data_IF_033896672014
#
_entry.id   IF_033896672014
#
_cell.length_a   1.000
_cell.length_b   1.000
_cell.length_c   1.000
_cell.angle_alpha   90.00
_cell.angle_beta   90.00
_cell.angle_gamma   90.00
#
_symmetry.space_group_name_H-M   'P 1'
#
loop_
_entity.id
_entity.type
_entity.pdbx_description
1 polymer ?
#
# COMPACT_ATOMS: atom_id res chain seq x y z
N UNK A 1 23.43 4.09 -6.44
CA UNK A 1 22.84 4.95 -5.34
C UNK A 1 23.26 4.60 -3.94
N UNK A 2 23.75 5.32 -2.94
CA UNK A 2 24.49 5.17 -1.93
C UNK A 2 23.21 4.62 -1.04
N UNK A 3 22.90 3.68 -0.87
CA UNK A 3 21.87 2.91 -0.43
C UNK A 3 21.78 3.36 1.68
N UNK A 4 22.70 3.52 1.85
CA UNK A 4 22.81 4.33 3.40
C UNK A 4 22.71 5.66 3.82
N UNK A 5 23.12 6.41 2.60
CA UNK A 5 22.86 7.94 2.80
C UNK A 5 21.74 8.11 2.83
N UNK A 6 20.69 6.72 1.94
CA UNK A 6 19.26 7.25 1.66
C UNK A 6 18.88 6.88 2.99
N UNK A 7 18.89 5.36 3.57
CA UNK A 7 18.30 5.28 4.76
C UNK A 7 18.67 6.28 6.25
N UNK A 8 19.45 6.53 5.98
CA UNK A 8 19.78 7.96 6.56
C UNK A 8 19.12 9.39 6.82
N UNK A 9 19.27 9.63 5.47
CA UNK A 9 18.13 11.18 4.99
C UNK A 9 16.81 10.74 5.51
N UNK A 10 16.36 9.41 5.13
CA UNK A 10 14.76 9.50 5.08
C UNK A 10 15.16 9.01 6.65
N UNK A 11 15.59 8.28 8.17
CA UNK A 11 15.54 8.34 9.02
C UNK A 11 15.75 10.08 9.97
N UNK A 12 16.55 10.38 9.24
CA UNK A 12 16.75 12.00 9.74
C UNK A 12 15.56 13.17 9.68
N UNK A 13 14.82 12.76 8.73
CA UNK A 13 13.71 13.28 8.39
C UNK A 13 11.97 13.09 9.29
N UNK A 14 11.90 11.72 8.85
CA UNK A 14 11.30 10.87 9.56
C UNK A 14 11.71 11.47 11.23
N UNK A 15 13.05 11.37 11.96
CA UNK A 15 12.72 12.25 13.42
C UNK A 15 12.88 13.72 13.12
N UNK A 16 13.09 14.09 12.04
CA UNK A 16 12.96 15.53 12.80
C UNK A 16 11.09 16.10 11.81
N UNK A 17 10.42 14.95 11.60
CA UNK A 17 8.97 15.18 11.71
C UNK A 17 8.14 14.90 12.79
N UNK A 18 8.62 13.87 13.72
CA UNK A 18 8.52 13.59 15.13
C UNK A 18 8.44 14.34 16.66
N UNK A 19 9.74 15.25 16.03
CA UNK A 19 10.25 16.44 16.86
C UNK A 19 8.97 17.25 16.36
N UNK A 20 8.18 17.58 15.09
CA UNK A 20 7.63 18.57 15.10
C UNK A 20 8.20 19.83 14.55
N UNK A 21 9.93 19.72 14.23
CA UNK A 21 10.32 20.62 12.91
C UNK A 21 10.13 20.79 11.99
N UNK A 22 9.55 19.70 11.24
CA UNK A 22 9.17 19.60 9.58
C UNK A 22 7.53 20.02 9.43
N UNK A 23 6.68 20.36 10.11
CA UNK A 23 5.51 20.81 10.23
C UNK A 23 5.08 21.46 9.24
N UNK A 24 5.12 21.36 7.83
CA UNK A 24 4.67 22.89 6.98
C UNK A 24 3.34 22.76 6.62
N UNK A 25 2.97 23.73 6.56
CA UNK A 25 1.31 24.11 6.30
C UNK A 25 1.11 23.20 4.59
N UNK A 26 0.31 22.84 4.75
CA UNK A 26 -0.37 21.92 4.08
C UNK A 26 -1.46 22.91 2.57
N UNK A 27 -1.57 24.46 2.81
CA UNK A 27 -2.03 25.08 1.81
C UNK A 27 -1.37 26.55 2.32
N UNK A 28 -0.96 27.09 1.09
CA UNK A 28 -0.79 28.94 1.39
C UNK A 28 -1.55 29.75 1.76
N UNK A 29 -3.10 29.45 2.40
CA UNK A 29 -3.91 30.71 3.25
C UNK A 29 -4.19 30.18 4.73
N UNK A 30 -3.35 28.93 5.11
CA UNK A 30 -3.85 28.53 6.41
C UNK A 30 -2.60 27.52 7.24
N UNK A 31 -2.49 27.67 8.41
CA UNK A 31 -1.16 27.13 8.71
C UNK A 31 -1.63 25.85 9.40
N UNK A 32 -2.38 25.17 8.82
CA UNK A 32 -3.16 23.76 8.75
C UNK A 32 -1.97 23.24 8.33
N UNK A 33 -1.47 21.96 9.42
CA UNK A 33 -0.28 21.32 8.37
C UNK A 33 -0.72 19.94 7.98
N UNK A 34 -0.27 19.07 7.07
CA UNK A 34 -0.47 18.37 6.47
C UNK A 34 -1.06 16.75 7.54
N UNK A 35 -1.86 16.61 7.32
CA UNK A 35 -2.80 15.52 7.88
C UNK A 35 -2.28 14.15 7.77
N UNK A 36 -1.02 13.82 6.78
CA UNK A 36 -0.14 13.03 6.49
C UNK A 36 1.55 13.81 6.35
N UNK A 37 1.87 14.00 7.41
CA UNK A 37 3.54 14.68 7.02
C UNK A 37 4.27 14.01 5.92
N UNK A 38 4.69 14.78 5.27
CA UNK A 38 5.36 14.40 3.93
C UNK A 38 6.64 13.35 4.18
N UNK A 39 7.34 14.16 5.47
CA UNK A 39 8.55 13.80 6.22
C UNK A 39 8.91 12.82 6.89
N UNK A 40 7.24 12.48 7.69
CA UNK A 40 7.04 11.41 8.44
C UNK A 40 7.09 9.67 7.53
N UNK A 41 6.01 10.32 6.62
CA UNK A 41 4.99 9.37 6.05
C UNK A 41 6.03 8.65 4.85
N UNK A 42 7.25 9.39 4.13
CA UNK A 42 8.52 8.95 3.51
C UNK A 42 9.05 7.75 3.96
N UNK A 43 9.05 7.70 5.36
CA UNK A 43 9.97 6.57 5.80
C UNK A 43 9.02 5.03 5.26
N UNK A 44 8.14 5.21 5.12
CA UNK A 44 7.32 3.83 5.05
C UNK A 44 7.47 3.48 3.23
N UNK A 45 7.27 4.50 2.43
CA UNK A 45 7.06 4.23 1.36
C UNK A 45 8.97 4.29 0.52
N UNK A 46 9.89 4.63 1.06
CA UNK A 46 11.17 4.39 1.04
C UNK A 46 11.50 3.02 1.62
N UNK A 47 10.81 2.08 2.70
CA UNK A 47 11.07 0.92 3.06
C UNK A 47 10.64 0.06 1.95
N UNK A 48 9.43 0.33 1.61
CA UNK A 48 8.81 -0.42 0.38
C UNK A 48 9.49 -0.89 -1.10
N UNK A 49 10.36 0.81 -1.35
CA UNK A 49 10.57 0.66 -2.36
C UNK A 49 12.25 0.30 -2.41
N UNK A 50 12.58 0.48 -1.03
CA UNK A 50 14.09 -0.44 -0.43
C UNK A 50 13.83 -2.39 -0.79
N UNK A 51 12.63 -2.82 -0.54
CA UNK A 51 11.99 -4.01 -0.45
C UNK A 51 11.58 -4.39 -2.17
N UNK A 52 11.19 -3.88 -2.98
CA UNK A 52 11.17 -3.57 -4.04
C UNK A 52 12.35 -3.33 -5.24
N UNK A 53 13.09 -2.66 -5.02
CA UNK A 53 14.21 -2.09 -5.78
C UNK A 53 15.66 -3.33 -5.31
N UNK A 54 15.47 -4.50 -4.42
CA UNK A 54 16.44 -4.90 -3.94
C UNK A 54 17.29 -4.93 -2.88
N UNK A 55 17.44 -3.37 -2.20
CA UNK A 55 18.03 -3.34 -1.09
C UNK A 55 18.23 -3.50 0.07
N UNK A 56 17.19 -3.82 0.45
CA UNK A 56 16.37 -4.41 1.51
C UNK A 56 16.44 -6.27 1.67
N UNK A 57 16.94 -7.04 1.80
CA UNK A 57 16.79 -8.38 1.66
C UNK A 57 15.13 -8.93 1.79
N UNK A 58 14.20 -9.99 1.35
CA UNK A 58 13.31 -9.80 1.88
C UNK A 58 13.36 -10.86 3.59
N UNK A 59 12.55 -10.80 4.28
CA UNK A 59 12.31 -11.01 5.61
C UNK A 59 12.34 -12.32 5.94
N UNK A 60 13.36 -12.92 6.41
CA UNK A 60 13.27 -14.79 6.73
C UNK A 60 11.71 -14.96 7.65
N UNK A 61 11.11 -15.95 6.51
CA UNK A 61 9.56 -16.49 7.25
C UNK A 61 10.40 -17.40 8.52
N UNK A 62 9.80 -17.22 9.62
CA UNK A 62 10.22 -17.68 10.94
C UNK A 62 8.88 -18.06 11.81
N UNK A 63 9.03 -18.61 12.71
CA UNK A 63 8.07 -18.92 13.37
C UNK A 63 7.47 -17.87 14.56
N UNK A 64 8.84 -17.86 15.08
CA UNK A 64 8.94 -16.48 16.03
C UNK A 64 8.65 -14.96 15.71
N UNK A 65 9.46 -15.04 14.35
CA UNK A 65 8.93 -13.70 13.52
C UNK A 65 7.47 -13.49 13.53
N UNK A 66 6.72 -14.38 12.87
CA UNK A 66 4.97 -14.55 13.19
C UNK A 66 4.31 -14.28 14.33
N UNK A 67 4.64 -15.06 15.45
CA UNK A 67 4.59 -14.66 16.53
C UNK A 67 4.81 -13.41 17.52
N UNK A 68 5.81 -12.81 16.93
CA UNK A 68 6.22 -11.25 17.03
C UNK A 68 5.28 -10.55 16.46
N UNK A 69 4.72 -10.75 15.30
CA UNK A 69 4.11 -10.02 14.62
C UNK A 69 2.69 -9.52 14.82
N UNK A 70 2.47 -11.28 15.04
CA UNK A 70 1.12 -11.12 15.74
C UNK A 70 0.52 -10.67 17.21
N UNK A 71 1.86 -10.77 17.86
CA UNK A 71 1.85 -9.97 19.57
C UNK A 71 1.71 -8.76 19.19
N UNK A 72 2.38 -8.03 18.13
CA UNK A 72 2.37 -6.19 17.94
C UNK A 72 0.74 -6.19 17.51
N UNK A 73 0.33 -6.94 16.74
CA UNK A 73 -1.30 -6.41 16.50
C UNK A 73 -2.34 -6.79 17.49
N UNK A 74 -2.11 -8.12 18.16
CA UNK A 74 -3.18 -7.91 18.94
C UNK A 74 -2.68 -6.90 20.55
N UNK A 75 -1.66 -6.85 20.86
CA UNK A 75 -1.34 -5.39 21.61
C UNK A 75 -2.06 -3.88 21.42
N UNK A 76 -2.08 -3.91 20.29
CA UNK A 76 -1.99 -2.89 19.24
C UNK A 76 -3.48 -2.50 19.25
N UNK A 77 -4.33 -3.60 19.55
CA UNK A 77 -5.95 -3.58 19.32
C UNK A 77 -6.62 -2.93 20.55
N UNK A 78 -6.27 -2.79 21.68
CA UNK A 78 -6.95 -1.71 22.88
C UNK A 78 -6.53 -0.69 22.34
N UNK A 79 -5.14 -0.05 22.07
CA UNK A 79 -5.03 1.35 21.57
C UNK A 79 -5.71 1.48 19.93
N UNK A 80 -5.57 0.90 19.20
CA UNK A 80 -6.42 1.15 17.85
C UNK A 80 -8.18 1.47 17.71
N UNK A 81 -8.78 0.81 18.78
CA UNK A 81 -9.98 0.67 18.81
C UNK A 81 -10.72 1.37 19.97
N UNK A 82 -11.01 2.46 19.36
CA UNK A 82 -11.81 3.36 20.29
C UNK A 82 -12.82 3.09 21.24
N UNK A 83 -14.02 2.04 20.84
CA UNK A 83 -14.46 1.79 21.88
C UNK A 83 -13.90 0.58 23.23
N UNK A 84 -13.07 0.02 23.28
CA UNK A 84 -12.00 -0.50 23.77
C UNK A 84 -11.25 0.44 24.76
N UNK A 85 -10.19 1.83 24.04
CA UNK A 85 -9.90 2.20 24.41
C UNK A 85 -10.41 3.13 25.40
N UNK A 86 -11.37 3.34 25.22
CA UNK A 86 -12.51 4.24 25.98
C UNK A 86 -13.25 3.45 27.37
N UNK A 87 -13.56 2.25 27.30
CA UNK A 87 -14.05 1.46 28.16
C UNK A 87 -13.08 1.18 29.75
N UNK A 88 -11.91 1.42 29.46
CA UNK A 88 -10.59 1.26 30.62
C UNK A 88 -9.80 2.15 30.78
N UNK A 89 -10.01 3.16 31.61
CA UNK A 89 -9.06 4.38 32.38
C UNK A 89 -7.69 4.62 31.93
N UNK A 90 -7.28 3.08 32.52
CA UNK A 90 -5.82 2.63 32.17
C UNK A 90 -5.49 3.41 30.74
N UNK A 91 -5.87 2.12 29.90
CA UNK A 91 -5.67 1.94 28.18
C UNK A 91 -5.83 3.50 27.76
N UNK A 92 -6.69 4.44 28.41
CA UNK A 92 -7.03 6.05 27.77
C UNK A 92 -5.81 6.90 28.18
N UNK A 93 -5.27 6.69 30.00
CA UNK A 93 -4.29 7.36 29.64
C UNK A 93 -2.73 6.74 29.52
N UNK A 94 -2.39 5.47 28.97
CA UNK A 94 -1.58 4.74 28.25
C UNK A 94 -1.64 5.21 27.01
N UNK A 95 -2.58 5.64 26.59
CA UNK A 95 -2.74 5.88 25.17
C UNK A 95 -2.18 7.48 24.90
N UNK A 96 -2.51 7.98 26.10
CA UNK A 96 -2.02 9.83 26.17
C UNK A 96 -0.59 9.75 26.03
N UNK A 97 0.18 8.86 27.09
CA UNK A 97 1.56 8.66 27.16
C UNK A 97 2.29 8.32 25.94
N UNK A 98 1.79 7.55 25.00
CA UNK A 98 2.25 6.94 23.98
C UNK A 98 2.01 7.68 22.63
N UNK A 99 0.97 8.34 22.86
CA UNK A 99 0.62 9.41 21.48
C UNK A 99 1.93 9.74 20.79
N UNK A 100 2.80 10.34 21.17
CA UNK A 100 4.07 10.70 20.26
C UNK A 100 4.55 9.45 19.32
N UNK A 101 4.47 8.26 19.91
CA UNK A 101 4.61 7.33 19.32
C UNK A 101 4.18 6.32 18.46
N UNK A 102 2.49 6.97 18.62
CA UNK A 102 1.43 6.58 17.28
C UNK A 102 0.85 7.35 16.93
N UNK A 103 1.00 8.55 16.59
CA UNK A 103 0.50 9.75 16.01
C UNK A 103 1.13 9.44 14.66
N UNK A 104 -0.55 9.51 14.15
CA UNK A 104 -0.58 9.51 12.58
C UNK A 104 0.10 10.25 11.96
N UNK A 105 -0.17 11.52 11.93
CA UNK A 105 0.31 12.87 11.29
C UNK A 105 1.74 12.66 10.83
N UNK A 106 2.81 12.56 12.09
CA UNK A 106 4.01 12.65 11.76
C UNK A 106 4.61 11.32 11.36
N UNK A 107 3.50 10.21 11.57
CA UNK A 107 4.00 8.78 11.70
C UNK A 107 4.68 8.36 12.38
N UNK A 108 3.83 7.78 13.80
CA UNK A 108 4.97 7.85 15.39
C UNK A 108 5.59 5.95 14.73
N UNK A 109 6.39 5.82 15.78
CA UNK A 109 7.59 4.77 15.70
C UNK A 109 6.31 3.64 15.96
N UNK A 110 5.78 3.81 16.86
CA UNK A 110 4.60 2.20 16.69
C UNK A 110 3.79 1.38 15.93
N UNK A 111 3.30 3.42 15.37
CA UNK A 111 2.23 2.70 14.05
C UNK A 111 3.39 1.99 12.52
N UNK A 112 4.86 2.74 12.73
CA UNK A 112 5.68 1.75 11.73
C UNK A 112 5.90 0.52 11.90
N UNK A 113 6.32 0.16 13.54
CA UNK A 113 6.20 -1.08 13.55
C UNK A 113 5.17 -2.20 13.45
N UNK A 114 3.75 -1.41 13.88
CA UNK A 114 2.69 -2.28 13.46
C UNK A 114 2.38 -2.08 12.20
N UNK A 115 2.49 -1.25 11.33
CA UNK A 115 2.37 -1.16 10.11
C UNK A 115 3.64 -2.84 9.28
N UNK A 116 4.51 -2.52 9.48
CA UNK A 116 5.47 -3.74 9.17
C UNK A 116 5.14 -4.92 9.54
N UNK A 117 4.72 -5.20 10.94
CA UNK A 117 4.37 -6.83 11.27
C UNK A 117 3.02 -6.76 10.81
N UNK A 118 2.12 -6.10 10.37
CA UNK A 118 1.35 -6.38 9.16
C UNK A 118 1.19 -6.61 7.98
N UNK A 119 2.30 -6.04 7.55
CA UNK A 119 2.86 -6.05 6.15
C UNK A 119 3.53 -7.49 6.18
N UNK A 120 4.16 -7.68 7.34
CA UNK A 120 4.60 -8.87 6.84
C UNK A 120 4.11 -9.92 7.12
N UNK A 121 2.82 -10.18 7.39
CA UNK A 121 1.87 -11.50 7.75
C UNK A 121 0.97 -11.35 6.62
N UNK A 122 0.47 -10.42 6.14
CA UNK A 122 0.32 -10.04 5.14
C UNK A 122 1.29 -10.49 3.63
N UNK A 123 2.31 -10.46 4.01
CA UNK A 123 3.52 -10.83 2.61
C UNK A 123 3.53 -12.36 2.94
N UNK A 124 3.37 -13.27 3.78
CA UNK A 124 3.57 -14.40 4.11
C UNK A 124 2.57 -15.19 3.79
N UNK A 125 1.23 -14.14 3.67
CA UNK A 125 -0.42 -14.73 3.80
C UNK A 125 -0.11 -14.96 1.61
N UNK A 126 0.09 -13.88 1.30
CA UNK A 126 0.33 -13.40 -0.30
C UNK A 126 0.98 -14.10 -1.26
N UNK A 127 2.19 -14.70 -0.20
CA UNK A 127 3.22 -15.16 -0.82
C UNK A 127 4.16 -14.34 -1.92
N UNK A 128 5.26 -15.27 -2.28
CA UNK A 128 6.46 -14.12 -3.09
C UNK A 128 5.77 -14.40 -4.58
N UNK A 129 5.45 -12.88 -4.90
CA UNK A 129 4.98 -12.55 -6.29
C UNK A 129 3.38 -12.97 -6.42
N UNK A 130 2.76 -13.36 -5.23
CA UNK A 130 1.20 -13.59 -4.96
C UNK A 130 0.99 -15.10 -5.53
N UNK A 131 2.32 -15.86 -5.17
CA UNK A 131 1.70 -17.14 -5.65
C UNK A 131 0.34 -17.67 -5.20
N UNK A 132 0.25 -17.38 -3.47
CA UNK A 132 -0.72 -17.86 -3.34
C UNK A 132 -2.13 -17.24 -3.41
N UNK A 133 -2.19 -16.06 -4.10
CA UNK A 133 -3.39 -15.79 -4.99
C UNK A 133 -3.94 -16.26 -5.74
N UNK A 134 -3.05 -16.99 -6.25
CA UNK A 134 -3.66 -18.31 -7.56
C UNK A 134 -4.35 -19.71 -6.86
N UNK A 135 -5.36 -18.95 -6.23
CA UNK A 135 -6.40 -20.19 -5.99
C UNK A 135 -7.34 -20.70 -7.23
N UNK A 136 -7.73 -21.80 -7.86
CA UNK A 136 -8.56 -22.44 -8.51
C UNK A 136 -10.34 -22.35 -7.88
N UNK A 137 -11.04 -22.58 -8.90
CA UNK A 137 -12.32 -22.90 -8.58
C UNK A 137 -13.44 -20.89 -8.22
N UNK A 138 -14.30 -21.55 -7.43
CA UNK A 138 -14.77 -20.21 -6.91
C UNK A 138 -14.28 -19.19 -6.38
N UNK A 139 -13.52 -19.60 -4.99
CA UNK A 139 -12.92 -18.35 -4.22
C UNK A 139 -12.10 -17.77 -5.09
N UNK A 140 -10.97 -18.61 -5.99
CA UNK A 140 -10.37 -18.03 -6.98
C UNK A 140 -10.71 -16.91 -7.89
N UNK A 141 -12.00 -17.21 -8.57
CA UNK A 141 -12.51 -16.31 -9.48
C UNK A 141 -12.60 -14.91 -8.73
N UNK A 142 -13.12 -15.20 -7.44
CA UNK A 142 -13.52 -13.97 -6.51
C UNK A 142 -11.84 -13.39 -6.53
N UNK A 143 -10.74 -13.89 -5.90
CA UNK A 143 -9.66 -13.48 -5.49
C UNK A 143 -9.42 -12.41 -7.05
N UNK A 144 -9.77 -13.56 -8.17
CA UNK A 144 -8.99 -12.62 -9.54
C UNK A 144 -9.56 -11.45 -9.53
N UNK A 145 -10.94 -11.12 -9.43
CA UNK A 145 -11.87 -9.98 -9.46
C UNK A 145 -11.06 -8.96 -8.45
N UNK A 146 -10.93 -9.12 -7.40
CA UNK A 146 -10.24 -8.40 -6.84
C UNK A 146 -8.97 -8.23 -6.61
N UNK A 147 -7.80 -8.59 -7.22
CA UNK A 147 -6.32 -8.44 -7.82
C UNK A 147 -6.64 -7.40 -9.15
N UNK A 148 -7.74 -7.95 -9.79
CA UNK A 148 -7.81 -6.72 -10.81
C UNK A 148 -8.23 -5.17 -10.54
N UNK A 149 -9.39 -5.18 -9.56
CA UNK A 149 -9.25 -3.63 -8.88
C UNK A 149 -8.35 -3.25 -8.21
N UNK A 150 -7.62 -4.44 -7.69
CA UNK A 150 -6.19 -3.88 -7.08
C UNK A 150 -5.00 -3.27 -7.82
N UNK A 151 -5.22 -4.08 -9.30
CA UNK A 151 -4.01 -2.74 -10.85
C UNK A 151 -4.93 -2.16 -11.08
N UNK A 152 -5.68 -1.93 -11.35
CA UNK A 152 -6.38 -0.52 -11.42
C UNK A 152 -6.33 0.38 -10.41
N UNK A 153 -6.10 0.40 -9.65
CA UNK A 153 -6.49 1.04 -8.19
C UNK A 153 -6.40 2.84 -8.49
N UNK A 154 -5.53 3.65 -9.44
CA UNK A 154 -6.20 4.88 -9.27
C UNK A 154 -7.28 5.42 -10.33
N UNK A 155 -7.97 4.62 -11.20
CA UNK A 155 -9.07 4.79 -11.86
C UNK A 155 -10.27 4.38 -10.78
N UNK A 156 -10.49 2.96 -10.44
CA UNK A 156 -10.93 2.72 -9.29
C UNK A 156 -11.35 3.25 -8.03
N UNK A 157 -10.25 4.25 -7.64
CA UNK A 157 -9.82 5.16 -6.68
C UNK A 157 -10.94 6.60 -7.17
N UNK A 158 -10.80 6.78 -7.88
CA UNK A 158 -11.56 7.97 -8.92
C UNK A 158 -12.65 8.27 -9.11
N UNK A 159 -12.78 6.86 -9.59
CA UNK A 159 -14.45 6.10 -10.02
C UNK A 159 -15.00 6.17 -8.72
N UNK A 160 -14.65 5.79 -7.68
CA UNK A 160 -15.08 5.69 -6.38
C UNK A 160 -15.55 7.09 -5.97
N UNK A 161 -14.64 7.66 -5.86
CA UNK A 161 -14.91 8.87 -5.13
C UNK A 161 -16.26 9.58 -5.76
N UNK A 162 -16.04 9.56 -6.97
CA UNK A 162 -17.73 10.37 -7.74
C UNK A 162 -18.42 9.32 -7.88
N UNK A 163 -18.36 8.01 -7.85
CA UNK A 163 -19.62 7.43 -7.00
C UNK A 163 -20.34 7.16 -5.80
N UNK A 164 -19.43 6.88 -4.95
CA UNK A 164 -20.01 7.18 -3.36
C UNK A 164 -20.59 8.54 -3.17
N UNK A 165 -20.50 9.66 -4.36
CA UNK A 165 -21.05 11.04 -3.97
C UNK A 165 -22.45 10.67 -4.59
N UNK A 166 -22.54 10.11 -6.10
CA UNK A 166 -23.66 10.14 -6.63
C UNK A 166 -24.70 8.58 -6.14
N UNK A 167 -24.00 7.89 -5.25
CA UNK A 167 -24.90 7.11 -4.36
C UNK A 167 -25.47 7.34 -3.32
N UNK A 168 -24.88 8.33 -2.59
CA UNK A 168 -24.75 9.46 -1.48
C UNK A 168 -26.64 9.80 -1.70
N UNK A 169 -25.93 10.85 -2.93
CA UNK A 169 -27.15 11.81 -3.27
C UNK A 169 -28.37 10.86 -3.59
N UNK A 170 -28.45 9.58 -4.04
CA UNK A 170 -29.42 8.81 -4.57
C UNK A 170 -30.40 7.87 -3.23
N UNK A 171 -29.18 7.86 -2.13
CA UNK A 171 -29.95 6.99 -1.09
C UNK A 171 -30.62 8.36 -0.12
N UNK A 172 -30.09 9.80 -0.49
CA UNK A 172 -31.02 10.77 0.34
C UNK A 172 -32.31 11.05 -0.27
N UNK A 173 -32.29 10.59 -0.85
CA UNK A 173 -33.60 10.87 -2.35
C UNK A 173 -34.81 10.00 -1.97
N UNK A 174 -34.28 8.39 -2.27
CA UNK A 174 -34.87 7.09 -1.84
C UNK A 174 -35.06 6.59 -0.11
N UNK A 175 -34.17 7.24 0.49
CA UNK A 175 -34.27 6.98 2.15
C UNK A 175 -32.81 5.98 2.68
N UNK A 176 -32.44 6.25 3.94
CA UNK A 176 -31.44 5.47 4.29
C UNK A 176 -31.88 3.77 4.53
N UNK A 177 -32.68 3.27 4.39
CA UNK A 177 -32.96 1.84 4.91
C UNK A 177 -32.02 0.60 4.97
N UNK A 178 -31.71 -0.09 5.60
CA UNK A 178 -31.28 -1.43 5.43
C UNK A 178 -30.73 -2.10 3.69
N UNK A 179 -32.10 -2.23 3.60
CA UNK A 179 -32.12 -2.70 1.49
C UNK A 179 -31.43 -1.42 0.92
N UNK A 180 -32.11 -0.20 1.12
CA UNK A 180 -31.25 0.70 0.07
C UNK A 180 -29.66 0.83 0.21
N UNK A 181 -29.50 0.80 1.34
CA UNK A 181 -28.09 0.95 2.05
C UNK A 181 -27.31 -0.59 0.89
N UNK A 182 -27.84 -1.64 1.46
CA UNK A 182 -27.12 -3.05 0.49
C UNK A 182 -26.91 -2.53 -0.91
N UNK A 183 -28.31 -2.19 -1.64
CA UNK A 183 -28.22 -1.76 -3.05
C UNK A 183 -27.40 -0.81 -3.64
N UNK A 184 -26.76 0.24 -2.21
CA UNK A 184 -26.09 1.27 -2.88
C UNK A 184 -24.89 1.04 -2.99
N UNK A 185 -24.60 -0.20 -1.89
CA UNK A 185 -23.13 -0.74 -1.64
C UNK A 185 -23.07 -2.09 -2.83
N UNK A 186 -23.96 -2.92 -3.59
CA UNK A 186 -23.78 -3.65 -4.14
C UNK A 186 -23.21 -3.07 -5.82
N UNK A 187 -24.34 -1.62 -6.17
CA UNK A 187 -24.21 -1.03 -7.04
C UNK A 187 -22.57 0.12 -7.04
N UNK A 188 -22.28 0.34 -5.72
CA UNK A 188 -20.95 0.90 -5.50
C UNK A 188 -19.69 -0.26 -5.83
N UNK A 189 -20.14 -1.23 -5.76
CA UNK A 189 -18.97 -2.76 -6.00
C UNK A 189 -18.92 -3.15 -7.40
N UNK A 190 -20.03 -3.24 -7.87
CA UNK A 190 -20.26 -3.42 -9.66
C UNK A 190 -19.62 -2.37 -10.27
N UNK A 191 -19.62 -1.33 -9.80
CA UNK A 191 -18.91 0.47 -10.61
C UNK A 191 -17.51 -0.03 -10.42
N UNK A 192 -16.94 -0.05 -9.60
CA UNK A 192 -15.79 -0.11 -9.66
C UNK A 192 -15.38 -1.35 -9.77
N UNK A 193 -15.79 -2.71 -10.39
CA UNK A 193 -15.33 -3.94 -10.66
C UNK A 193 -15.11 -3.70 -12.11
N UNK A 194 -16.70 -3.01 -12.99
CA UNK A 194 -16.67 -2.68 -14.11
C UNK A 194 -15.85 -1.55 -14.50
N UNK A 195 -15.21 -0.62 -14.00
CA UNK A 195 -14.44 0.53 -14.34
C UNK A 195 -12.97 -0.19 -14.04
N UNK A 196 -12.45 -1.47 -13.11
CA UNK A 196 -11.04 -1.83 -12.90
C UNK A 196 -10.80 -2.88 -14.21
N UNK A 197 -12.49 -3.62 -14.83
CA UNK A 197 -11.88 -4.12 -16.30
C UNK A 197 -12.12 -3.58 -17.46
N UNK A 198 -12.78 -2.22 -17.54
CA UNK A 198 -12.72 -0.91 -18.71
C UNK A 198 -11.41 -0.60 -18.99
N UNK A 199 -10.39 -0.43 -17.71
CA UNK A 199 -9.52 0.82 -18.01
C UNK A 199 -8.36 -0.37 -17.87
N UNK A 200 -9.10 -1.69 -17.60
CA UNK A 200 -8.15 -2.83 -18.07
C UNK A 200 -8.12 -3.19 -19.25
N UNK A 201 -9.18 -3.02 -20.24
CA UNK A 201 -9.45 -3.50 -21.75
C UNK A 201 -8.86 -2.48 -22.14
N UNK A 202 -9.16 -0.55 -22.12
CA UNK A 202 -8.17 -0.15 -22.97
C UNK A 202 -6.57 -0.28 -23.01
N UNK A 203 -6.44 -0.52 -21.61
CA UNK A 203 -4.34 -0.61 -21.46
C UNK A 203 -3.94 -2.17 -22.09
N UNK A 204 -4.80 -2.96 -22.78
CA UNK A 204 -4.43 -4.48 -22.79
C UNK A 204 -4.32 -3.89 -24.67
N UNK A 205 -4.69 -2.72 -25.03
CA UNK A 205 -4.95 -2.13 -26.87
C UNK A 205 -3.12 -2.87 -27.36
N UNK A 206 -3.39 -3.47 -28.27
CA UNK A 206 -2.04 -3.81 -28.95
C UNK A 206 -0.09 -2.86 -29.61
N UNK A 207 -1.06 -1.34 -29.74
CA UNK A 207 -0.10 -0.78 -29.95
C UNK A 207 0.76 -0.28 -29.05
N UNK A 208 0.37 -0.71 -27.92
CA UNK A 208 1.61 -0.22 -26.75
C UNK A 208 2.63 -1.45 -26.36
N UNK A 209 1.98 -2.59 -26.84
CA UNK A 209 3.35 -4.04 -26.96
C UNK A 209 4.14 -3.87 -28.37
N UNK A 210 3.45 -3.27 -29.54
CA UNK A 210 4.22 -3.08 -30.79
C UNK A 210 5.71 -2.15 -29.93
N UNK A 211 5.31 -0.82 -29.15
CA UNK A 211 6.48 -0.28 -29.17
C UNK A 211 7.35 -0.49 -28.16
N UNK A 212 7.11 -1.21 -27.29
CA UNK A 212 7.89 -2.27 -26.22
C UNK A 212 8.87 -2.84 -26.97
N UNK A 213 8.13 -3.42 -27.86
CA UNK A 213 9.04 -4.74 -28.93
C UNK A 213 10.65 -3.94 -29.77
N UNK A 214 9.90 -2.61 -30.02
CA UNK A 214 10.75 -1.89 -31.23
C UNK A 214 12.65 -1.15 -30.34
N UNK A 215 11.94 -0.70 -28.99
CA UNK A 215 13.23 -0.56 -28.38
C UNK A 215 13.99 -1.25 -27.42
N UNK A 216 13.98 -2.62 -27.75
CA UNK A 216 14.11 -3.30 -26.74
C UNK A 216 16.22 -3.86 -27.52
N UNK A 217 16.96 -3.37 -26.97
CA UNK A 217 18.32 -3.67 -27.30
C UNK A 217 18.45 -5.26 -27.99
N UNK A 218 19.44 -5.52 -29.31
CA UNK A 218 19.32 -6.52 -29.60
C UNK A 218 20.71 -7.04 -29.26
N UNK A 219 19.85 -7.83 -27.72
CA UNK A 219 21.06 -8.76 -26.95
C UNK A 219 21.19 -9.59 -27.48
N UNK A 220 22.58 -10.13 -27.74
CA UNK A 220 23.03 -11.55 -29.07
C UNK A 220 22.30 -12.92 -28.02
N UNK A 221 21.39 -12.96 -28.69
CA UNK A 221 20.71 -14.87 -28.77
C UNK A 221 22.00 -15.44 -27.97
N UNK A 222 22.04 -16.03 -26.69
CA UNK A 222 22.92 -17.22 -26.09
C UNK A 222 23.31 -18.31 -27.26
N UNK A 223 23.98 -18.02 -27.64
CA UNK A 223 24.08 -19.50 -29.08
C UNK A 223 24.72 -19.09 -30.10
N UNK A 224 24.99 -17.75 -30.69
CA UNK A 224 25.91 -17.42 -31.22
C UNK A 224 27.21 -17.33 -30.95
N UNK A 225 28.27 -18.05 -31.23
CA UNK A 225 29.51 -18.01 -30.78
C UNK A 225 30.55 -17.19 -31.37
N UNK A 226 31.34 -16.48 -30.14
CA UNK A 226 32.13 -15.34 -30.59
C UNK A 226 33.44 -16.35 -30.87
N UNK A 227 33.55 -15.84 -32.31
CA UNK A 227 34.47 -16.14 -33.17
C UNK A 227 35.88 -15.61 -32.54
N UNK A 228 36.74 -16.89 -32.59
CA UNK A 228 38.09 -16.02 -32.06
C UNK A 228 38.69 -15.02 -33.24
N UNK A 229 39.40 -13.48 -32.44
CA UNK A 229 39.89 -13.11 -33.45
C UNK A 229 41.55 -13.88 -34.10
N UNK A 230 41.20 -14.10 -34.90
CA UNK A 230 42.71 -14.61 -35.36
C UNK A 230 43.95 -13.59 -35.67
N UNK A 231 45.08 -13.17 -34.76
CA UNK A 231 45.88 -12.64 -34.76
C UNK A 231 46.71 -13.01 -36.21
N UNK A 232 46.54 -12.14 -37.08
CA UNK A 232 47.51 -12.21 -38.35
C UNK A 232 49.23 -11.47 -37.77
N UNK A 233 50.16 -12.21 -38.87
CA UNK A 233 51.27 -12.15 -38.23
C UNK A 233 51.85 -10.61 -38.57
#
# INVERSE_FOLDING_TARGET
>A
VHVGLVAVAAGTLWLAANLGQVALPAEPWSERTWFFNPFGWQLLFFTGFGFMAGWLPAPRVSGRGIAVAVAILILSLPFAYFRLRHAVPFLDEAAGELRPLTAKSPFGLLRYVHFLALAYLAWIAVGVNGVRLRVEGRSGRVVAVIRKVGQQSLAVFVTGIVLAQLLGVLLDLIGRGPLQTLAANLLGMAGVIATAYFVGWIKSVPWKRAAATKDAPDLPRAGEGVRPVEARP
#
